data_IF_348844084212
#
_entry.id   IF_348844084212
#
_cell.length_a   1.000
_cell.length_b   1.000
_cell.length_c   1.000
_cell.angle_alpha   90.00
_cell.angle_beta   90.00
_cell.angle_gamma   90.00
#
_symmetry.space_group_name_H-M   'P 1'
#
loop_
_entity.id
_entity.type
_entity.pdbx_description
1 polymer ?
#
# COMPACT_ATOMS: atom_id res chain seq x y z
N UNK A 1 -1.49 -3.87 -22.25
CA UNK A 1 -2.39 -3.84 -21.15
C UNK A 1 -1.87 -2.89 -19.75
N UNK A 2 -1.98 -1.66 -19.33
CA UNK A 2 -1.63 -0.64 -18.57
C UNK A 2 -1.96 -0.85 -16.86
N UNK A 3 -1.00 -1.31 -16.24
CA UNK A 3 -1.13 -1.62 -14.30
C UNK A 3 -2.04 -0.22 -14.07
N UNK A 4 -3.34 -0.16 -13.22
CA UNK A 4 -4.21 0.38 -13.02
C UNK A 4 -3.57 1.44 -11.95
N UNK A 5 -2.46 1.89 -12.08
CA UNK A 5 -1.57 2.78 -11.68
C UNK A 5 -2.52 4.40 -11.42
N UNK A 6 -3.61 4.24 -12.45
CA UNK A 6 -3.74 5.68 -12.64
C UNK A 6 -5.19 5.60 -12.21
N UNK A 7 -6.04 4.50 -11.20
CA UNK A 7 -7.26 5.12 -10.73
C UNK A 7 -7.13 5.93 -9.58
N UNK A 8 -8.01 6.84 -9.72
CA UNK A 8 -8.09 7.74 -8.16
C UNK A 8 -8.13 7.48 -7.34
N UNK A 9 -7.31 7.00 -6.55
CA UNK A 9 -7.40 6.65 -4.97
C UNK A 9 -8.29 7.98 -4.39
N UNK A 10 -9.71 7.60 -3.92
CA UNK A 10 -10.22 8.09 -3.28
C UNK A 10 -10.03 8.30 -1.76
N UNK A 11 -9.31 9.44 -1.48
CA UNK A 11 -8.96 9.62 0.36
C UNK A 11 -10.49 9.87 0.92
N UNK A 12 -10.48 9.00 1.60
CA UNK A 12 -11.87 8.27 2.28
C UNK A 12 -11.51 9.49 3.60
N UNK A 13 -12.92 10.19 3.51
CA UNK A 13 -13.26 11.11 4.90
C UNK A 13 -13.65 10.86 6.11
N UNK A 14 -13.99 9.44 6.24
CA UNK A 14 -14.91 8.56 7.20
C UNK A 14 -14.21 6.84 7.00
N UNK A 15 -13.88 6.75 8.33
CA UNK A 15 -13.15 4.94 8.38
C UNK A 15 -14.35 4.30 8.20
N UNK A 16 -14.59 3.13 7.68
CA UNK A 16 -15.35 2.22 7.74
C UNK A 16 -16.40 1.89 9.11
N UNK A 17 -14.74 1.89 10.26
CA UNK A 17 -15.30 1.49 11.75
C UNK A 17 -14.39 2.20 12.40
N UNK A 18 -14.86 2.56 13.24
CA UNK A 18 -14.17 3.38 14.37
C UNK A 18 -13.02 2.75 14.91
N UNK A 19 -11.92 3.38 15.05
CA UNK A 19 -10.29 2.72 15.39
C UNK A 19 -10.71 2.76 16.69
N UNK A 20 -9.86 1.42 17.37
CA UNK A 20 -9.67 1.10 18.64
C UNK A 20 -8.21 1.78 19.30
N UNK A 21 -8.26 2.86 20.07
CA UNK A 21 -7.23 2.86 20.50
C UNK A 21 -6.06 2.09 21.93
N UNK A 22 -5.14 1.65 21.32
CA UNK A 22 -4.27 1.23 22.88
C UNK A 22 -3.96 2.28 23.33
N UNK A 23 -3.78 1.57 24.96
CA UNK A 23 -3.02 2.94 25.75
C UNK A 23 -2.18 2.15 26.71
N UNK A 24 -1.03 3.06 27.39
CA UNK A 24 -0.28 2.08 27.99
C UNK A 24 -0.97 2.28 29.38
N UNK A 25 0.12 1.66 30.46
CA UNK A 25 -0.20 2.47 32.18
C UNK A 25 -0.43 3.75 32.18
N UNK A 26 0.32 4.98 31.73
CA UNK A 26 0.30 6.02 31.97
C UNK A 26 -1.35 6.53 31.25
N UNK A 27 -1.98 5.74 30.51
CA UNK A 27 -2.92 6.37 29.84
C UNK A 27 -2.68 6.86 28.53
N UNK A 28 -1.23 7.04 27.80
CA UNK A 28 -1.09 7.33 26.98
C UNK A 28 -1.15 6.57 25.27
N UNK A 29 -1.41 7.36 24.09
CA UNK A 29 -1.76 6.47 23.19
C UNK A 29 -0.41 6.20 22.82
N UNK A 30 -0.37 4.67 22.33
CA UNK A 30 0.71 4.08 22.10
C UNK A 30 0.51 2.94 21.10
N UNK A 31 -0.99 3.67 20.42
CA UNK A 31 -1.31 2.22 19.39
C UNK A 31 -2.67 2.71 18.79
N UNK A 32 -3.18 2.37 17.50
CA UNK A 32 -4.44 2.35 16.91
C UNK A 32 -4.90 0.52 16.10
N UNK A 33 -5.96 0.75 16.86
CA UNK A 33 -6.26 -0.84 15.57
C UNK A 33 -7.51 -0.25 14.94
N UNK A 34 -7.15 -0.75 13.70
CA UNK A 34 -8.00 0.16 12.06
C UNK A 34 -8.84 -1.81 11.68
N UNK A 35 -10.04 -1.20 11.24
CA UNK A 35 -10.47 -2.44 10.55
C UNK A 35 -9.29 -3.01 9.09
N UNK A 36 -9.32 -4.00 9.17
CA UNK A 36 -8.36 -4.46 7.80
C UNK A 36 -8.31 -3.80 6.37
N UNK A 37 -9.84 -3.34 6.29
CA UNK A 37 -10.56 -2.73 4.71
C UNK A 37 -9.75 -0.94 5.17
N UNK A 38 -9.96 -0.47 6.14
CA UNK A 38 -9.24 1.07 6.23
C UNK A 38 -8.13 0.51 6.24
N UNK A 39 -7.29 -0.22 7.06
CA UNK A 39 -5.18 -0.36 7.06
C UNK A 39 -5.39 -0.67 5.53
N UNK A 40 -5.78 -1.46 4.71
CA UNK A 40 -5.33 -1.35 3.33
C UNK A 40 -5.70 -0.20 2.28
N UNK A 41 -6.91 0.55 2.44
CA UNK A 41 -6.51 1.52 2.22
C UNK A 41 -5.51 2.90 2.89
N UNK A 42 -5.07 2.98 3.86
CA UNK A 42 -4.09 3.65 4.39
C UNK A 42 -2.93 3.27 3.49
N UNK A 43 -2.60 1.97 3.44
CA UNK A 43 -1.31 1.41 3.04
C UNK A 43 -1.41 1.67 0.98
N UNK A 44 -2.15 1.70 0.32
CA UNK A 44 -2.96 2.66 -0.85
C UNK A 44 -2.23 4.32 -0.72
N UNK A 45 -2.80 4.95 0.16
CA UNK A 45 -2.30 6.02 0.32
C UNK A 45 -0.82 6.44 0.32
N UNK A 46 -0.06 5.73 1.53
CA UNK A 46 0.98 6.13 1.55
C UNK A 46 2.16 5.46 -0.13
N UNK A 47 1.51 4.18 -0.48
CA UNK A 47 1.92 3.90 -1.23
C UNK A 47 2.11 5.16 -2.79
N UNK A 48 1.27 5.65 -2.76
CA UNK A 48 0.84 6.74 -3.91
C UNK A 48 1.48 7.81 -3.76
N UNK A 49 1.55 8.41 -2.00
CA UNK A 49 2.21 9.83 -1.86
C UNK A 49 3.35 9.94 -1.05
N UNK A 50 3.44 8.79 -0.46
CA UNK A 50 4.59 9.09 0.33
C UNK A 50 5.98 9.04 -0.19
N UNK A 51 6.88 9.70 -0.10
CA UNK A 51 8.43 9.38 -0.24
C UNK A 51 9.00 8.06 0.57
N UNK A 52 8.78 7.33 -0.44
CA UNK A 52 9.64 5.94 -0.22
C UNK A 52 10.58 5.43 0.87
N UNK A 53 11.79 6.55 0.31
CA UNK A 53 12.83 6.58 1.82
C UNK A 53 13.06 7.33 2.71
N UNK A 54 11.53 7.51 3.08
CA UNK A 54 11.57 8.18 4.10
C UNK A 54 10.09 7.34 5.22
N UNK A 55 9.93 6.22 4.67
CA UNK A 55 9.06 5.15 5.33
C UNK A 55 9.10 4.79 6.32
N UNK A 56 9.03 4.20 7.41
CA UNK A 56 9.75 3.20 8.01
C UNK A 56 9.58 2.09 7.54
N UNK A 57 10.67 1.18 7.62
CA UNK A 57 10.93 -0.07 6.71
C UNK A 57 9.72 -1.03 7.03
N UNK A 58 8.82 -1.02 8.56
CA UNK A 58 7.86 -1.77 8.53
C UNK A 58 6.28 -1.67 7.80
N UNK A 59 6.37 -0.17 6.93
CA UNK A 59 5.52 0.29 6.48
C UNK A 59 5.48 0.16 4.93
N UNK A 60 7.18 0.28 4.09
CA UNK A 60 7.46 -0.54 3.35
C UNK A 60 7.18 -2.06 2.95
N UNK A 61 7.40 -2.80 3.68
CA UNK A 61 7.38 -3.88 3.81
C UNK A 61 5.65 -4.60 3.54
N UNK A 62 4.65 -3.57 4.66
CA UNK A 62 3.59 -3.63 4.49
C UNK A 62 3.25 -3.38 3.16
N UNK A 63 3.34 -2.13 2.58
CA UNK A 63 2.98 -1.67 1.36
C UNK A 63 3.20 -2.98 -0.12
N UNK A 64 4.65 -3.35 0.24
CA UNK A 64 5.16 -4.77 -0.36
C UNK A 64 4.35 -5.71 -0.56
N UNK A 65 4.04 -6.28 0.29
CA UNK A 65 2.85 -7.31 0.38
C UNK A 65 1.82 -6.96 0.11
N UNK A 66 0.80 -5.96 0.59
CA UNK A 66 -0.34 -5.29 -0.49
C UNK A 66 -0.08 -5.80 -1.45
N UNK A 67 0.68 -5.28 -2.15
CA UNK A 67 0.98 -5.09 -3.56
C UNK A 67 1.24 -5.69 -4.55
N UNK A 68 1.77 -7.08 -3.92
CA UNK A 68 2.02 -8.12 -4.08
C UNK A 68 0.61 -9.43 -4.22
N UNK A 69 -0.02 -9.38 -3.21
CA UNK A 69 -1.59 -9.71 -2.97
C UNK A 69 -2.36 -9.14 -3.98
N UNK A 70 -2.18 -7.88 -4.56
CA UNK A 70 -3.31 -7.11 -5.01
C UNK A 70 -2.68 -7.90 -7.01
N UNK A 71 -1.29 -7.60 -6.81
CA UNK A 71 -0.87 -8.47 -8.47
C UNK A 71 -1.03 -9.92 -8.36
N UNK A 72 -1.21 -10.70 -7.81
CA UNK A 72 -1.55 -12.08 -7.61
C UNK A 72 -3.52 -12.06 -7.99
N UNK A 73 -4.10 -11.12 -7.08
CA UNK A 73 -5.44 -10.93 -6.81
C UNK A 73 -6.22 -10.51 -8.50
N UNK A 74 -5.54 -9.76 -9.29
CA UNK A 74 -5.82 -9.39 -10.47
C UNK A 74 -5.37 -10.40 -11.33
N UNK A 75 -4.94 -11.60 -11.31
CA UNK A 75 -4.97 -12.97 -12.24
C UNK A 75 -4.70 -12.73 -13.87
N UNK A 76 -3.30 -11.55 -14.36
CA UNK A 76 -2.88 -11.18 -15.38
C UNK A 76 -1.70 -12.53 -15.38
N UNK A 77 -1.58 -12.88 -16.58
CA UNK A 77 -0.29 -13.12 -16.89
C UNK A 77 0.96 -12.83 -16.63
N UNK A 78 2.11 -13.37 -15.51
CA UNK A 78 3.11 -12.80 -15.28
C UNK A 78 4.02 -12.36 -16.56
N UNK A 79 4.72 -11.04 -16.73
CA UNK A 79 5.83 -10.86 -17.37
C UNK A 79 7.13 -10.61 -17.06
N UNK A 80 8.29 -11.20 -17.62
CA UNK A 80 9.74 -10.83 -17.53
C UNK A 80 10.05 -9.44 -16.95
N UNK A 81 10.49 -9.22 -15.87
CA UNK A 81 10.58 -7.68 -15.68
C UNK A 81 11.88 -6.96 -17.07
N UNK A 82 12.37 -8.25 -17.30
CA UNK A 82 13.98 -7.91 -18.53
C UNK A 82 12.90 -7.21 -20.01
N UNK A 83 11.51 -8.25 -20.30
CA UNK A 83 10.96 -7.81 -21.35
C UNK A 83 10.53 -6.16 -21.21
N UNK A 84 10.18 -5.60 -19.90
CA UNK A 84 9.23 -4.45 -19.58
C UNK A 84 10.59 -3.63 -19.55
N UNK A 85 11.78 -4.22 -19.42
CA UNK A 85 12.46 -2.58 -19.07
C UNK A 85 13.34 -2.76 -20.73
N UNK A 86 13.20 -3.96 -21.54
CA UNK A 86 13.70 -3.60 -22.84
C UNK A 86 12.47 -2.80 -23.41
N UNK A 87 11.54 -2.95 -23.61
CA UNK A 87 10.36 -2.23 -24.08
C UNK A 87 10.34 -0.94 -23.60
N UNK A 88 10.29 -0.61 -22.58
CA UNK A 88 11.00 0.83 -22.10
C UNK A 88 12.19 1.89 -22.45
N UNK A 89 13.13 0.81 -22.96
CA UNK A 89 14.37 1.52 -23.41
C UNK A 89 14.81 1.38 -22.43
N UNK A 90 15.09 0.58 -21.14
CA UNK A 90 16.14 0.80 -20.18
C UNK A 90 16.77 -0.07 -19.73
N UNK A 91 16.71 -1.20 -21.06
CA UNK A 91 17.85 -2.43 -21.26
C UNK A 91 18.22 -1.82 -22.49
N UNK A 92 20.01 -1.73 -22.62
CA UNK A 92 20.70 -1.59 -23.64
C UNK A 92 21.18 -2.64 -24.08
#
# INVERSE_FOLDING_TARGET
MTARIDQPIAIPTELNYPPRMIHDENGEVVGIILAYSDYQTFLRILARFADWEKLPPYLQNAIDNMLADEAEAEGGEARPLRELLAEAGELS
#
